data_IF_458924047390
#
_entry.id   IF_458924047390
#
_cell.length_a   1.000
_cell.length_b   1.000
_cell.length_c   1.000
_cell.angle_alpha   90.00
_cell.angle_beta   90.00
_cell.angle_gamma   90.00
#
_symmetry.space_group_name_H-M   'P 1'
#
loop_
_entity.id
_entity.type
_entity.pdbx_description
1 polymer ?
#
# COMPACT_ATOMS: atom_id res chain seq x y z
N UNK A 1 11.04 8.48 -30.73
CA UNK A 1 10.95 8.89 -29.13
C UNK A 1 10.96 7.34 -28.39
N UNK A 2 12.21 6.93 -27.45
CA UNK A 2 12.50 5.59 -26.97
C UNK A 2 11.57 5.78 -25.63
N UNK A 3 10.90 5.10 -25.40
CA UNK A 3 9.82 4.76 -24.34
C UNK A 3 10.51 4.72 -22.78
N UNK A 4 10.86 5.53 -21.86
CA UNK A 4 11.35 5.22 -20.48
C UNK A 4 11.24 3.89 -20.25
N UNK A 5 12.67 3.09 -19.83
CA UNK A 5 12.74 1.87 -19.02
C UNK A 5 11.97 2.05 -17.83
N UNK A 6 11.12 1.60 -17.35
CA UNK A 6 10.50 1.19 -16.07
C UNK A 6 11.43 0.30 -15.19
N UNK A 7 11.85 0.99 -14.20
CA UNK A 7 12.92 0.01 -13.39
C UNK A 7 11.93 -1.75 -12.97
N UNK A 8 13.01 -2.04 -12.66
CA UNK A 8 12.29 -3.67 -12.12
C UNK A 8 11.56 -3.90 -10.67
N UNK A 9 12.12 -3.00 -10.18
CA UNK A 9 11.21 -2.55 -8.77
C UNK A 9 9.87 -1.66 -8.80
N UNK A 10 9.55 -0.77 -9.45
CA UNK A 10 8.59 0.21 -10.09
C UNK A 10 7.78 -1.26 -10.36
N UNK A 11 8.01 -2.17 -11.44
CA UNK A 11 7.35 -2.92 -11.63
C UNK A 11 6.88 -3.78 -10.90
N UNK A 12 7.90 -4.09 -9.95
CA UNK A 12 7.47 -5.56 -8.84
C UNK A 12 6.13 -4.70 -8.05
N UNK A 13 6.59 -2.86 -7.50
CA UNK A 13 5.42 -2.39 -6.59
C UNK A 13 4.09 -2.06 -7.57
N UNK A 14 4.08 -1.62 -8.55
CA UNK A 14 2.54 -1.69 -9.29
C UNK A 14 1.95 -3.48 -9.09
N UNK A 15 2.77 -4.35 -9.02
CA UNK A 15 1.94 -5.86 -8.77
C UNK A 15 1.91 -5.43 -7.18
N UNK A 16 2.27 -5.41 -6.89
CA UNK A 16 1.65 -5.16 -5.19
C UNK A 16 0.95 -4.58 -5.42
N UNK A 17 0.89 -3.38 -5.38
CA UNK A 17 -0.27 -1.91 -5.38
C UNK A 17 -1.33 -2.76 -5.67
N UNK A 18 -1.77 -2.98 -7.40
CA UNK A 18 -2.72 -4.02 -7.72
C UNK A 18 -3.28 -4.87 -6.75
N UNK A 19 -2.65 -5.89 -6.60
CA UNK A 19 -2.64 -7.23 -5.32
C UNK A 19 -3.40 -6.31 -4.80
N UNK A 20 -3.18 -5.38 -3.79
CA UNK A 20 -4.11 -4.97 -2.78
C UNK A 20 -5.31 -4.57 -2.83
N UNK A 21 -4.94 -3.61 -4.30
CA UNK A 21 -6.13 -2.99 -4.54
C UNK A 21 -7.61 -3.93 -4.97
N UNK A 22 -7.08 -5.16 -5.56
CA UNK A 22 -8.11 -6.28 -5.87
C UNK A 22 -8.30 -7.29 -4.70
N UNK A 23 -7.30 -7.36 -3.85
CA UNK A 23 -7.63 -8.35 -2.93
C UNK A 23 -7.31 -6.97 -1.22
N UNK A 24 -8.37 -6.24 -0.79
CA UNK A 24 -8.13 -5.74 0.02
C UNK A 24 -7.98 -6.05 1.37
N UNK A 25 -7.07 -5.92 2.48
CA UNK A 25 -6.22 -6.97 3.45
C UNK A 25 -7.27 -6.26 4.55
N UNK A 26 -8.08 -6.82 5.48
CA UNK A 26 -9.03 -6.57 6.37
C UNK A 26 -8.22 -5.68 7.51
N UNK A 27 -8.32 -4.92 7.82
CA UNK A 27 -7.78 -4.00 9.46
C UNK A 27 -6.76 -2.69 8.68
N UNK A 28 -6.19 -3.12 7.20
CA UNK A 28 -5.32 -2.30 6.92
C UNK A 28 -6.11 -1.31 5.37
N UNK A 29 -5.06 -0.17 5.70
CA UNK A 29 -5.96 0.85 4.22
C UNK A 29 -4.49 1.16 4.24
N UNK A 30 -4.36 1.14 2.89
CA UNK A 30 -2.88 0.86 1.96
C UNK A 30 -3.27 1.94 1.00
N UNK A 31 -2.59 3.24 0.90
CA UNK A 31 -2.65 3.92 -0.01
C UNK A 31 -0.97 4.49 -0.53
N UNK A 32 -0.51 5.63 -2.08
CA UNK A 32 0.26 5.76 -2.04
C UNK A 32 0.10 7.07 -1.34
N UNK A 33 1.33 8.07 -1.19
CA UNK A 33 1.49 9.24 -0.32
C UNK A 33 1.23 10.44 -1.89
N UNK A 34 2.07 10.25 -2.90
CA UNK A 34 2.10 10.29 -4.01
C UNK A 34 1.42 9.47 -5.37
N UNK A 35 0.78 9.64 -6.22
CA UNK A 35 0.69 8.53 -7.43
C UNK A 35 1.85 8.86 -8.38
N UNK A 36 3.06 9.77 -8.18
CA UNK A 36 4.07 9.93 -9.58
C UNK A 36 5.52 8.94 -8.15
N UNK A 37 4.86 8.33 -6.93
CA UNK A 37 6.01 8.01 -6.46
C UNK A 37 5.57 6.69 -5.53
N UNK A 38 5.94 5.68 -6.58
CA UNK A 38 5.45 4.32 -6.05
C UNK A 38 6.51 3.63 -5.20
N UNK A 39 7.45 4.52 -4.31
CA UNK A 39 8.09 4.11 -3.06
C UNK A 39 7.59 4.82 -1.85
N UNK A 40 6.51 5.99 -1.91
CA UNK A 40 6.32 6.28 -0.72
C UNK A 40 4.82 6.08 -0.32
N UNK A 41 4.54 5.20 0.34
CA UNK A 41 3.45 4.67 0.98
C UNK A 41 2.49 5.02 2.26
N UNK A 42 1.61 5.00 2.43
CA UNK A 42 0.52 5.53 3.60
C UNK A 42 -0.38 4.92 3.85
N UNK A 43 0.15 3.44 4.76
CA UNK A 43 -0.63 2.60 5.76
C UNK A 43 -1.25 3.03 6.78
N UNK A 44 -2.77 2.66 7.02
CA UNK A 44 -3.62 2.60 8.24
C UNK A 44 -3.97 1.63 9.00
N UNK A 45 -3.50 1.11 10.21
CA UNK A 45 -4.03 0.03 10.45
C UNK A 45 -5.14 0.29 11.74
N UNK A 46 -5.97 -0.92 11.58
CA UNK A 46 -7.18 -0.85 12.57
C UNK A 46 -6.70 -1.95 13.36
N UNK A 47 -6.82 -1.54 14.75
CA UNK A 47 -6.19 -2.69 15.87
C UNK A 47 -7.38 -3.24 16.36
N UNK A 48 -6.14 -5.05 15.88
CA UNK A 48 -7.57 -6.00 15.87
C UNK A 48 -8.05 -6.38 17.35
N UNK A 49 -9.20 -7.12 17.56
CA UNK A 49 -10.18 -7.51 18.65
C UNK A 49 -9.39 -8.39 19.52
N UNK A 50 -9.50 -8.11 20.77
CA UNK A 50 -8.95 -8.90 21.67
C UNK A 50 -7.42 -8.76 21.45
N UNK A 51 -7.26 -7.24 21.58
CA UNK A 51 -5.59 -6.95 21.77
C UNK A 51 -5.81 -5.67 22.61
N UNK A 52 -4.39 -5.08 22.71
CA UNK A 52 -4.47 -4.13 23.25
C UNK A 52 -4.92 -2.69 22.73
N UNK A 53 -4.80 -2.90 21.03
CA UNK A 53 -4.60 -2.30 20.11
C UNK A 53 -6.20 -2.28 19.64
N UNK A 54 -6.86 -3.20 20.54
CA UNK A 54 -8.54 -3.10 19.87
C UNK A 54 -9.65 -2.03 19.69
N UNK A 55 -9.69 -1.58 18.56
CA UNK A 55 -10.79 -0.28 17.92
C UNK A 55 -9.55 0.71 18.19
N UNK A 56 -8.16 1.01 17.69
CA UNK A 56 -7.60 2.16 17.50
C UNK A 56 -7.26 1.83 16.27
N UNK A 57 -6.82 3.05 15.71
CA UNK A 57 -6.39 3.37 14.58
C UNK A 57 -5.18 4.45 14.33
N UNK A 58 -4.18 3.25 13.44
CA UNK A 58 -2.79 4.09 13.53
C UNK A 58 -2.52 4.68 12.06
N UNK A 59 -1.86 5.52 11.84
CA UNK A 59 -1.44 6.15 10.59
C UNK A 59 0.01 6.72 10.51
#
# INVERSE_FOLDING_TARGET
MARPSVPSSQKALLLELKGLQEEPVEGFRVSLVDEGDLYNWEVAIFGPPNTHYEGGYFK
#
